data_IF_716428409742
#
_entry.id   IF_716428409742
#
_cell.length_a   1.000
_cell.length_b   1.000
_cell.length_c   1.000
_cell.angle_alpha   90.00
_cell.angle_beta   90.00
_cell.angle_gamma   90.00
#
_symmetry.space_group_name_H-M   'P 1'
#
loop_
_entity.id
_entity.type
_entity.pdbx_description
1 polymer ?
#
# COMPACT_ATOMS: atom_id res chain seq x y z
N UNK A 1 -1.94 11.24 67.85
CA UNK A 1 -3.40 10.80 67.18
C UNK A 1 -3.65 11.46 66.24
N UNK A 2 -4.94 11.46 64.91
CA UNK A 2 -4.48 10.11 64.28
C UNK A 2 -5.52 10.22 63.16
N UNK A 3 -4.61 9.65 61.86
CA UNK A 3 -5.85 9.38 61.07
C UNK A 3 -6.95 10.04 60.05
N UNK A 4 -6.18 10.21 58.71
CA UNK A 4 -7.20 10.34 57.74
C UNK A 4 -8.35 9.49 57.84
N UNK A 5 -10.00 10.27 56.97
CA UNK A 5 -10.54 9.37 56.84
C UNK A 5 -11.17 10.88 55.66
N UNK A 6 -11.16 10.67 54.73
CA UNK A 6 -11.45 11.22 53.60
C UNK A 6 -13.00 10.54 53.03
N UNK A 7 -13.98 11.43 52.79
CA UNK A 7 -15.46 11.06 52.93
C UNK A 7 -15.89 11.69 51.32
N UNK A 8 -15.67 10.91 51.21
CA UNK A 8 -16.68 11.05 49.76
C UNK A 8 -18.33 11.66 49.63
N UNK A 9 -18.37 12.23 49.00
CA UNK A 9 -20.17 12.24 49.28
C UNK A 9 -20.56 11.24 47.83
N UNK A 10 -21.67 10.14 48.48
CA UNK A 10 -21.59 9.71 47.22
C UNK A 10 -22.66 10.46 46.07
N UNK A 11 -23.17 10.04 44.81
CA UNK A 11 -24.18 10.93 43.89
C UNK A 11 -25.57 9.86 44.30
N UNK A 12 -26.67 10.62 43.66
CA UNK A 12 -27.73 9.42 44.01
C UNK A 12 -28.20 8.73 43.72
N UNK A 13 -28.65 7.71 43.90
CA UNK A 13 -29.07 6.05 43.55
C UNK A 13 -30.26 6.72 42.45
N UNK A 14 -30.10 6.04 41.04
CA UNK A 14 -31.01 5.79 40.58
C UNK A 14 -30.42 4.50 39.82
N UNK A 15 -31.83 3.33 39.90
CA UNK A 15 -31.39 2.13 39.73
C UNK A 15 -31.76 1.85 38.05
N UNK A 16 -31.24 1.22 37.30
CA UNK A 16 -31.45 0.27 36.15
C UNK A 16 -30.45 -0.74 35.48
N UNK A 17 -29.92 -2.02 36.08
CA UNK A 17 -29.53 -3.12 35.45
C UNK A 17 -28.59 -2.80 34.19
N UNK A 18 -27.71 -3.24 34.53
CA UNK A 18 -26.66 -3.44 33.25
C UNK A 18 -26.86 -5.15 33.27
N UNK A 19 -26.70 -5.62 31.88
CA UNK A 19 -26.43 -6.83 31.64
C UNK A 19 -25.39 -6.89 30.17
N UNK A 20 -24.38 -7.44 30.43
CA UNK A 20 -23.44 -7.66 29.69
C UNK A 20 -23.98 -8.97 29.18
N UNK A 21 -23.40 -8.74 27.52
CA UNK A 21 -23.42 -10.04 26.42
C UNK A 21 -22.17 -10.68 26.55
N UNK A 22 -22.25 -11.77 26.89
CA UNK A 22 -21.38 -13.31 26.91
C UNK A 22 -21.59 -13.98 25.76
N UNK A 23 -20.37 -14.20 24.91
CA UNK A 23 -20.93 -15.12 23.64
C UNK A 23 -21.37 -16.43 24.39
N UNK A 24 -22.70 -16.65 23.50
CA UNK A 24 -23.73 -17.43 23.61
C UNK A 24 -23.15 -18.24 21.66
N UNK A 25 -23.20 -19.35 21.65
CA UNK A 25 -22.90 -20.03 20.54
C UNK A 25 -24.62 -20.60 20.34
N UNK A 26 -25.22 -19.78 19.73
CA UNK A 26 -26.46 -20.44 19.05
C UNK A 26 -26.55 -20.80 17.46
N UNK A 27 -26.19 -22.25 17.52
CA UNK A 27 -26.46 -22.86 16.59
C UNK A 27 -28.17 -22.86 16.17
N UNK A 28 -27.97 -22.26 14.76
CA UNK A 28 -29.41 -22.86 13.60
C UNK A 28 -28.83 -23.01 12.34
N UNK A 29 -28.92 -24.30 12.21
CA UNK A 29 -28.97 -24.67 10.13
C UNK A 29 -30.32 -24.16 9.43
N UNK A 30 -29.75 -23.68 8.48
CA UNK A 30 -30.68 -23.67 7.61
C UNK A 30 -30.72 -22.43 6.38
N UNK A 31 -29.77 -22.58 5.57
CA UNK A 31 -30.55 -22.52 4.18
C UNK A 31 -30.36 -21.11 3.73
N UNK A 32 -29.65 -20.36 2.60
CA UNK A 32 -28.93 -20.58 1.47
C UNK A 32 -28.15 -19.81 1.35
N UNK A 33 -27.02 -20.77 0.12
CA UNK A 33 -25.96 -20.18 -0.07
C UNK A 33 -25.57 -18.47 -0.71
N UNK A 34 -25.26 -17.74 0.03
CA UNK A 34 -24.70 -16.69 -0.56
C UNK A 34 -23.47 -16.00 0.36
N UNK A 35 -22.71 -16.96 0.55
CA UNK A 35 -21.45 -16.31 1.70
C UNK A 35 -20.99 -15.26 0.68
N UNK A 36 -20.88 -14.01 1.17
CA UNK A 36 -20.11 -12.78 0.72
C UNK A 36 -18.82 -13.05 0.20
N UNK A 37 -18.38 -13.77 -0.78
CA UNK A 37 -17.21 -13.90 -1.06
C UNK A 37 -16.43 -12.76 -0.73
N UNK A 38 -15.97 -12.51 0.30
CA UNK A 38 -14.99 -11.53 1.23
C UNK A 38 -13.85 -11.81 -0.65
N UNK A 39 -13.67 -10.79 -1.24
CA UNK A 39 -12.59 -10.96 -2.58
C UNK A 39 -11.36 -11.27 -2.06
N UNK A 40 -11.36 -12.85 -2.06
CA UNK A 40 -9.68 -13.34 -1.48
C UNK A 40 -9.16 -13.35 -2.92
N UNK A 41 -8.07 -12.77 -2.44
CA UNK A 41 -7.69 -12.50 -4.01
C UNK A 41 -6.99 -14.12 -4.63
N UNK A 42 -7.31 -14.47 -5.56
CA UNK A 42 -6.91 -15.60 -5.48
C UNK A 42 -5.37 -16.30 -5.39
N UNK A 43 -4.86 -17.91 -5.12
CA UNK A 43 -3.46 -18.11 -5.35
C UNK A 43 -2.77 -17.40 -6.17
N UNK A 44 -3.46 -17.73 -7.67
CA UNK A 44 -2.16 -17.72 -8.47
C UNK A 44 -1.97 -16.34 -8.54
N UNK A 45 -3.08 -15.08 -9.15
CA UNK A 45 -2.59 -13.36 -8.85
C UNK A 45 -1.83 -13.19 -7.59
N UNK A 46 -2.23 -13.82 -6.68
CA UNK A 46 -1.21 -13.83 -5.36
C UNK A 46 -0.03 -14.17 -5.56
N UNK A 47 0.77 -15.20 -6.15
CA UNK A 47 1.77 -15.47 -7.04
C UNK A 47 2.43 -14.52 -7.40
N UNK A 48 1.53 -14.12 -8.55
CA UNK A 48 2.38 -12.95 -9.57
C UNK A 48 2.01 -11.24 -8.78
N UNK A 49 1.86 -11.52 -7.22
CA UNK A 49 2.05 -9.67 -6.96
C UNK A 49 3.19 -10.07 -5.68
N UNK A 50 3.47 -11.41 -5.18
CA UNK A 50 4.34 -11.66 -4.08
C UNK A 50 5.46 -11.49 -5.51
N UNK A 51 6.04 -12.46 -6.50
CA UNK A 51 6.90 -12.35 -7.43
C UNK A 51 7.43 -10.85 -8.02
N UNK A 52 6.36 -10.09 -7.70
CA UNK A 52 6.54 -8.89 -8.62
C UNK A 52 7.37 -7.80 -7.47
N UNK A 53 6.67 -7.78 -6.11
CA UNK A 53 7.35 -7.50 -5.23
C UNK A 53 9.10 -7.82 -4.91
N UNK A 54 9.03 -9.51 -5.01
CA UNK A 54 10.49 -9.63 -4.93
C UNK A 54 11.37 -9.41 -6.12
N UNK A 55 10.79 -9.31 -7.20
CA UNK A 55 11.62 -8.48 -8.32
C UNK A 55 11.75 -7.14 -8.17
N UNK A 56 11.26 -6.30 -7.28
CA UNK A 56 11.46 -4.97 -7.02
C UNK A 56 11.94 -4.08 -6.36
N UNK A 57 12.54 -5.34 -5.29
CA UNK A 57 13.10 -4.47 -3.80
C UNK A 57 14.21 -5.94 -3.46
N UNK A 58 14.37 -7.01 -4.10
CA UNK A 58 15.36 -7.96 -3.70
C UNK A 58 17.14 -7.42 -4.22
N UNK A 59 17.91 -7.18 -3.70
CA UNK A 59 18.31 -7.98 -2.29
C UNK A 59 17.78 -7.66 -0.69
N UNK A 60 16.82 -6.22 -0.83
CA UNK A 60 16.91 -5.59 0.54
C UNK A 60 15.53 -6.45 0.97
N UNK A 61 14.56 -7.26 0.63
CA UNK A 61 13.17 -7.56 1.03
C UNK A 61 13.18 -8.72 0.69
N UNK A 62 12.81 -10.09 1.38
CA UNK A 62 12.10 -11.06 0.70
C UNK A 62 10.50 -11.30 1.15
N UNK A 63 9.84 -11.24 0.02
CA UNK A 63 8.06 -11.40 0.14
C UNK A 63 7.68 -13.01 0.21
N UNK A 64 8.47 -13.77 0.48
CA UNK A 64 7.88 -15.07 0.24
C UNK A 64 7.02 -15.62 1.37
N UNK A 65 7.02 -15.12 2.52
CA UNK A 65 5.97 -15.37 3.70
C UNK A 65 5.10 -14.16 3.16
N UNK A 66 4.26 -13.29 2.72
CA UNK A 66 3.73 -12.66 2.76
C UNK A 66 2.42 -12.88 2.45
N UNK A 67 0.84 -13.11 3.27
CA UNK A 67 -0.16 -13.10 3.00
C UNK A 67 -0.77 -12.53 2.57
N UNK A 68 -1.70 -13.46 2.16
CA UNK A 68 -2.89 -12.41 1.35
C UNK A 68 -4.14 -11.79 1.61
N UNK A 69 -3.96 -11.65 3.83
CA UNK A 69 -4.52 -10.52 4.43
C UNK A 69 -3.76 -9.09 3.74
N UNK A 70 -2.58 -9.39 3.84
CA UNK A 70 -1.42 -7.86 3.41
C UNK A 70 -1.94 -7.22 1.95
N UNK A 71 -3.12 -8.16 0.99
CA UNK A 71 -3.41 -7.38 -0.27
C UNK A 71 -4.77 -7.49 -0.39
N UNK A 72 -5.03 -6.37 -0.75
CA UNK A 72 -6.44 -6.23 -1.22
C UNK A 72 -6.51 -5.79 -2.72
N UNK A 73 -7.97 -5.80 -3.08
CA UNK A 73 -8.64 -5.62 -4.62
C UNK A 73 -9.62 -3.92 -4.70
N UNK A 74 -8.72 -3.19 -5.57
CA UNK A 74 -8.98 -1.80 -5.45
C UNK A 74 -10.35 -1.82 -5.89
N UNK A 75 -11.00 -0.69 -5.91
CA UNK A 75 -12.73 -0.64 -6.55
C UNK A 75 -12.40 -0.53 -7.79
N UNK A 76 -11.34 0.67 -8.13
CA UNK A 76 -11.78 1.07 -9.31
C UNK A 76 -9.83 2.08 -9.60
N UNK A 77 -10.16 1.63 -11.22
CA UNK A 77 -8.14 2.75 -12.00
C UNK A 77 -8.85 4.26 -11.17
N UNK A 78 -10.32 4.78 -11.37
CA UNK A 78 -10.46 6.09 -11.15
C UNK A 78 -9.77 6.45 -9.80
N UNK A 79 -10.40 5.13 -8.91
CA UNK A 79 -10.16 5.48 -7.58
C UNK A 79 -9.07 5.67 -6.91
N UNK A 80 -8.04 4.32 -7.66
CA UNK A 80 -7.01 4.56 -7.26
C UNK A 80 -5.78 6.33 -7.83
N UNK A 81 -6.25 6.77 -9.15
CA UNK A 81 -5.73 7.63 -9.72
C UNK A 81 -5.76 8.60 -8.72
N UNK A 82 -7.33 8.97 -7.93
CA UNK A 82 -7.31 9.88 -7.22
C UNK A 82 -6.88 9.60 -6.38
N UNK A 83 -6.32 8.93 -5.28
CA UNK A 83 -5.64 8.43 -4.03
C UNK A 83 -4.30 9.06 -4.97
N UNK A 84 -3.46 8.44 -5.61
CA UNK A 84 -2.35 9.23 -6.37
C UNK A 84 -2.00 10.30 -6.03
N UNK A 85 -3.24 10.60 -6.79
CA UNK A 85 -3.52 12.34 -7.17
C UNK A 85 -3.11 13.32 -5.99
N UNK A 86 -4.29 12.80 -5.59
CA UNK A 86 -4.48 13.24 -3.51
C UNK A 86 -3.19 13.04 -2.92
N UNK A 87 -2.03 12.35 -2.89
CA UNK A 87 -1.05 12.15 -2.32
C UNK A 87 0.07 13.07 -2.86
N UNK A 88 0.25 12.87 -4.10
CA UNK A 88 1.19 13.53 -5.03
C UNK A 88 1.07 15.25 -4.99
N UNK A 89 -0.27 15.87 -4.91
CA UNK A 89 -0.57 17.15 -4.94
C UNK A 89 -0.13 17.46 -3.56
N UNK A 90 -0.50 16.63 -2.80
CA UNK A 90 -0.41 17.16 -1.01
C UNK A 90 1.38 17.39 -0.80
N UNK A 91 2.35 16.85 -1.34
CA UNK A 91 3.66 17.05 -1.55
C UNK A 91 4.41 17.36 -2.52
N UNK A 92 4.65 16.96 -4.11
CA UNK A 92 4.95 17.58 -4.95
C UNK A 92 4.42 18.99 -5.52
N UNK A 93 2.90 18.78 -5.19
CA UNK A 93 1.89 20.38 -5.51
C UNK A 93 2.11 20.34 -7.30
N UNK A 94 2.93 22.08 -7.57
CA UNK A 94 3.34 22.19 -9.08
C UNK A 94 4.13 21.19 -9.44
N UNK A 95 5.19 20.65 -9.22
CA UNK A 95 5.70 19.52 -9.75
C UNK A 95 4.80 18.51 -10.19
N UNK A 96 3.95 17.87 -9.55
CA UNK A 96 2.69 17.15 -10.11
C UNK A 96 2.02 17.60 -10.80
N UNK A 97 1.52 18.91 -10.91
CA UNK A 97 0.84 19.56 -11.60
C UNK A 97 1.08 19.48 -13.17
N UNK A 98 2.58 19.66 -13.48
CA UNK A 98 2.94 19.33 -14.86
C UNK A 98 3.02 17.79 -15.46
N UNK A 99 3.61 17.16 -14.45
CA UNK A 99 3.51 15.31 -14.70
C UNK A 99 2.75 14.89 -15.07
N UNK A 100 1.72 15.07 -14.15
CA UNK A 100 0.67 14.49 -13.43
C UNK A 100 -0.25 13.77 -15.22
N UNK A 101 -0.30 14.46 -16.80
CA UNK A 101 -0.79 14.31 -17.71
C UNK A 101 -0.20 13.23 -17.90
N UNK A 102 1.20 13.31 -18.20
CA UNK A 102 2.29 12.05 -18.75
C UNK A 102 2.05 11.11 -18.14
N UNK A 103 2.47 11.08 -16.62
CA UNK A 103 2.66 10.28 -16.00
C UNK A 103 1.55 8.97 -16.19
N UNK A 104 0.04 9.20 -16.25
CA UNK A 104 -0.99 9.02 -16.34
C UNK A 104 -0.97 8.47 -17.77
N UNK A 105 -0.51 8.81 -18.72
CA UNK A 105 -0.87 8.92 -20.29
C UNK A 105 0.66 7.41 -20.34
N UNK A 106 1.71 7.66 -20.10
CA UNK A 106 2.80 6.41 -20.02
C UNK A 106 2.24 5.13 -19.58
N UNK A 107 1.07 4.98 -18.37
CA UNK A 107 0.66 4.00 -17.70
C UNK A 107 -0.29 3.32 -18.54
N UNK A 108 -1.33 4.41 -19.37
CA UNK A 108 -2.31 3.61 -19.57
C UNK A 108 -2.05 2.93 -21.08
N UNK A 109 -0.54 3.84 -22.11
CA UNK A 109 -0.07 3.43 -23.02
C UNK A 109 0.74 1.91 -22.80
N UNK A 110 1.03 1.71 -21.71
CA UNK A 110 2.03 0.32 -21.39
C UNK A 110 0.61 -0.85 -21.27
N UNK A 111 0.37 -0.32 -20.27
CA UNK A 111 -0.84 -1.34 -19.51
C UNK A 111 -2.54 -1.73 -19.78
N UNK A 112 -2.68 -0.31 -20.82
CA UNK A 112 -4.71 -0.04 -21.05
C UNK A 112 -4.99 -0.20 -19.23
N UNK A 113 -5.11 0.90 -18.90
CA UNK A 113 -5.70 0.91 -17.56
C UNK A 113 -7.25 0.55 -17.22
N UNK A 114 -8.03 0.88 -18.19
CA UNK A 114 -9.20 0.42 -18.13
C UNK A 114 -9.84 -1.43 -18.02
N UNK A 115 -8.79 -1.85 -18.90
CA UNK A 115 -8.63 -3.69 -18.44
C UNK A 115 -8.15 -4.22 -17.19
N UNK A 116 -7.70 -3.25 -16.67
CA UNK A 116 -6.93 -3.81 -14.93
C UNK A 116 -7.71 -4.19 -14.60
N UNK A 117 -6.98 -5.30 -13.52
CA UNK A 117 -7.39 -5.58 -12.36
C UNK A 117 -6.75 -5.09 -11.45
N UNK A 118 -6.75 -4.26 -10.39
CA UNK A 118 -5.58 -3.49 -9.16
C UNK A 118 -5.83 -4.05 -8.19
N UNK A 119 -4.46 -4.12 -7.34
CA UNK A 119 -4.54 -4.59 -6.14
C UNK A 119 -3.16 -3.69 -5.62
N UNK A 120 -3.47 -3.69 -4.16
CA UNK A 120 -2.64 -3.16 -3.32
C UNK A 120 -2.03 -3.81 -2.49
N UNK A 121 -0.63 -3.77 -1.95
CA UNK A 121 0.14 -4.26 -0.90
C UNK A 121 0.53 -3.29 0.46
N UNK A 122 -0.56 -3.64 1.34
CA UNK A 122 -0.46 -3.06 2.64
C UNK A 122 -0.15 -3.95 4.00
N UNK A 123 1.31 -3.56 4.08
CA UNK A 123 2.17 -4.44 5.01
C UNK A 123 1.37 -4.06 6.46
N UNK A 124 1.31 -5.20 7.59
CA UNK A 124 0.83 -4.94 9.14
C UNK A 124 2.17 -3.82 9.05
N UNK A 125 1.83 -3.06 10.13
CA UNK A 125 3.16 -2.59 10.78
C UNK A 125 4.28 -2.75 11.46
N UNK A 126 4.19 -4.44 11.74
CA UNK A 126 5.39 -5.34 12.07
C UNK A 126 6.02 -5.55 10.66
N UNK A 127 6.04 -5.66 9.91
CA UNK A 127 6.04 -5.94 8.31
C UNK A 127 6.49 -4.81 7.40
N UNK A 128 6.34 -3.50 7.79
CA UNK A 128 6.31 -2.52 6.61
C UNK A 128 7.92 -2.08 6.76
N UNK A 129 8.30 -2.20 4.99
CA UNK A 129 9.67 -1.87 5.15
C UNK A 129 9.50 -0.18 5.20
N UNK A 130 8.32 0.40 5.14
CA UNK A 130 8.35 1.83 5.42
C UNK A 130 7.99 2.80 6.55
N UNK A 131 7.77 1.29 7.95
CA UNK A 131 7.76 1.65 8.74
C UNK A 131 9.13 2.84 9.57
N UNK A 132 10.03 3.19 9.17
CA UNK A 132 10.99 3.92 9.49
C UNK A 132 9.77 5.08 9.81
N UNK A 133 10.58 5.92 11.22
CA UNK A 133 10.30 7.13 11.22
C UNK A 133 10.42 8.62 10.34
N UNK A 134 8.83 9.00 10.40
CA UNK A 134 8.83 10.46 8.81
C UNK A 134 8.11 9.51 7.80
N UNK A 135 7.76 8.57 7.62
CA UNK A 135 7.21 7.74 6.36
C UNK A 135 5.43 9.50 6.29
N UNK A 136 5.28 10.13 5.35
CA UNK A 136 4.37 11.02 5.60
C UNK A 136 2.78 10.23 5.01
N UNK A 137 3.28 8.90 3.90
CA UNK A 137 2.94 8.24 3.34
C UNK A 137 3.46 7.51 2.38
N UNK A 138 2.92 6.11 1.93
CA UNK A 138 3.38 5.40 0.95
C UNK A 138 2.28 4.43 0.33
N UNK A 139 2.48 3.95 -0.65
CA UNK A 139 1.69 3.15 -1.88
C UNK A 139 1.70 2.07 -2.67
N UNK A 140 2.10 0.88 -2.72
CA UNK A 140 2.30 -0.20 -3.39
C UNK A 140 0.94 -0.19 -4.25
N UNK A 141 1.24 -0.05 -5.50
CA UNK A 141 -0.43 -0.47 -6.63
C UNK A 141 0.23 -1.30 -7.90
N UNK A 142 -0.78 -2.54 -7.87
CA UNK A 142 -0.28 -3.19 -9.13
C UNK A 142 -1.36 -3.07 -9.97
N UNK A 143 -1.01 -2.60 -11.22
CA UNK A 143 -2.15 -2.88 -12.51
C UNK A 143 -2.13 -4.03 -13.43
N UNK A 144 -2.78 -5.21 -12.98
CA UNK A 144 -2.67 -6.21 -13.70
C UNK A 144 -3.81 -6.42 -15.03
N UNK A 145 -3.10 -6.45 -16.06
CA UNK A 145 -3.73 -6.52 -17.26
C UNK A 145 -3.42 -8.52 -17.67
N UNK A 146 -4.35 -9.33 -17.13
CA UNK A 146 -4.43 -10.16 -17.73
C UNK A 146 -4.33 -10.89 -19.20
N UNK A 147 -5.02 -10.11 -19.96
CA UNK A 147 -4.47 -10.04 -21.69
C UNK A 147 -3.40 -9.80 -21.98
N UNK A 148 -2.78 -9.13 -21.58
CA UNK A 148 -1.18 -8.89 -22.09
C UNK A 148 -0.39 -9.49 -21.21
N UNK A 149 -0.98 -10.26 -19.91
CA UNK A 149 0.27 -10.67 -19.66
C UNK A 149 1.32 -10.07 -18.41
N UNK A 150 0.30 -8.82 -17.91
CA UNK A 150 1.75 -7.73 -17.36
C UNK A 150 1.17 -6.74 -16.72
N UNK A 151 2.00 -6.62 -15.50
CA UNK A 151 1.65 -5.94 -14.04
C UNK A 151 2.57 -4.94 -14.68
N UNK A 152 2.16 -3.58 -13.97
CA UNK A 152 2.80 -2.43 -13.98
C UNK A 152 2.78 -2.46 -12.22
N UNK A 153 3.81 -2.19 -11.63
CA UNK A 153 4.24 -1.98 -10.33
C UNK A 153 4.73 -0.32 -9.86
N UNK A 154 3.65 0.41 -9.24
CA UNK A 154 3.79 1.52 -9.46
C UNK A 154 3.88 1.68 -7.26
N UNK A 155 4.62 2.20 -6.96
CA UNK A 155 5.05 2.37 -5.73
C UNK A 155 5.71 3.73 -5.64
N UNK A 156 5.12 4.36 -4.37
CA UNK A 156 5.92 5.70 -4.09
C UNK A 156 5.57 5.84 -2.20
N UNK A 157 6.90 6.77 -1.55
CA UNK A 157 6.67 7.02 -0.77
C UNK A 157 6.93 8.53 -0.28
N UNK A 158 6.41 9.33 0.78
CA UNK A 158 6.98 10.69 0.80
C UNK A 158 7.69 10.46 2.38
N UNK A 159 8.57 11.19 2.54
CA UNK A 159 9.25 11.04 3.75
C UNK A 159 9.28 12.93 4.27
N UNK A 160 9.41 12.90 5.37
CA UNK A 160 9.51 14.33 5.86
C UNK A 160 10.59 14.48 6.33
N UNK A 161 11.50 15.87 5.69
CA UNK A 161 12.28 16.14 5.65
C UNK A 161 13.18 16.43 7.03
N UNK A 162 12.31 16.46 7.92
CA UNK A 162 12.39 16.58 9.43
C UNK A 162 13.11 15.28 10.14
N UNK A 163 13.08 14.15 10.04
CA UNK A 163 12.82 12.80 10.35
C UNK A 163 14.34 12.29 9.58
N UNK A 164 15.27 13.19 8.70
CA UNK A 164 16.22 12.66 8.37
C UNK A 164 17.51 12.97 9.00
N UNK A 165 17.71 13.34 10.37
CA UNK A 165 18.79 13.80 10.58
C UNK A 165 19.54 12.90 10.57
N UNK A 166 19.78 11.79 10.12
CA UNK A 166 20.73 10.24 10.54
C UNK A 166 20.55 9.74 9.20
N UNK A 167 19.90 9.75 7.94
CA UNK A 167 19.96 9.05 6.29
C UNK A 167 20.00 9.63 5.42
N UNK A 168 19.85 10.91 5.44
CA UNK A 168 19.15 11.50 3.59
C UNK A 168 20.32 11.59 2.86
N UNK A 169 21.82 10.93 2.90
CA UNK A 169 22.43 11.15 1.71
C UNK A 169 22.66 9.70 1.46
N UNK A 170 22.44 8.53 1.53
CA UNK A 170 22.46 7.27 1.23
C UNK A 170 21.61 7.06 0.29
N UNK A 171 20.40 7.26 0.70
CA UNK A 171 19.17 6.84 -0.47
C UNK A 171 18.83 7.34 -1.89
N UNK A 172 19.25 8.97 -1.93
CA UNK A 172 19.15 9.38 -2.50
C UNK A 172 20.06 9.45 -4.05
N UNK A 173 21.45 9.02 -3.42
CA UNK A 173 22.48 8.77 -4.19
C UNK A 173 22.12 7.23 -4.49
N UNK A 174 21.83 6.48 -4.31
CA UNK A 174 21.53 4.80 -4.44
C UNK A 174 20.55 5.60 -5.82
N UNK A 175 19.25 5.71 -5.23
CA UNK A 175 18.48 5.62 -6.46
C UNK A 175 18.84 6.83 -7.71
N UNK A 176 19.41 7.55 -7.84
CA UNK A 176 20.04 8.85 -8.62
C UNK A 176 21.14 7.91 -9.59
N UNK A 177 22.22 7.12 -8.81
CA UNK A 177 23.13 5.83 -9.48
C UNK A 177 22.59 4.74 -10.57
N UNK A 178 21.11 4.18 -10.03
CA UNK A 178 19.85 2.98 -10.74
C UNK A 178 19.67 3.90 -11.81
N UNK A 179 19.01 5.17 -11.99
CA UNK A 179 18.44 5.54 -12.94
C UNK A 179 19.40 6.24 -14.06
N UNK A 180 20.88 6.98 -13.20
CA UNK A 180 21.91 6.76 -14.60
C UNK A 180 22.54 5.46 -15.14
N UNK A 181 22.19 4.35 -15.00
CA UNK A 181 22.76 3.11 -14.92
C UNK A 181 21.86 2.33 -15.87
N UNK A 182 20.95 2.77 -15.51
CA UNK A 182 19.81 2.00 -16.55
C UNK A 182 19.62 3.19 -17.99
N UNK A 183 19.68 4.40 -17.88
CA UNK A 183 19.35 5.49 -19.17
C UNK A 183 20.89 5.18 -19.79
N UNK A 184 22.08 4.86 -19.08
CA UNK A 184 23.50 4.20 -20.44
C UNK A 184 23.48 3.43 -20.88
N UNK A 185 22.85 2.26 -19.86
CA UNK A 185 21.95 0.79 -21.01
C UNK A 185 21.42 1.00 -21.87
N UNK A 186 19.71 2.03 -21.46
CA UNK A 186 19.37 2.21 -22.65
C UNK A 186 20.23 2.68 -23.75
N UNK A 187 20.65 3.71 -23.49
CA UNK A 187 21.48 4.78 -24.75
C UNK A 187 22.27 3.09 -25.84
N UNK A 188 22.90 2.67 -24.71
CA UNK A 188 24.20 1.60 -25.55
C UNK A 188 23.14 0.29 -26.03
N UNK A 189 21.77 0.66 -25.53
CA UNK A 189 21.19 -0.41 -26.44
C UNK A 189 20.74 0.17 -28.02
N UNK A 190 20.78 1.44 -27.98
CA UNK A 190 19.92 2.42 -29.08
C UNK A 190 21.12 2.60 -29.90
N UNK A 191 22.21 2.58 -29.43
CA UNK A 191 23.81 2.43 -30.70
C UNK A 191 24.60 1.11 -31.25
N UNK A 192 23.46 0.53 -30.51
CA UNK A 192 24.22 -1.28 -31.36
C UNK A 192 23.50 -1.23 -32.49
N UNK A 193 21.64 -1.01 -32.23
CA UNK A 193 20.82 -1.34 -33.37
C UNK A 193 20.71 -0.12 -34.39
N UNK A 194 21.64 0.72 -34.61
CA UNK A 194 22.07 1.93 -35.40
C UNK A 194 23.16 1.21 -36.75
N UNK A 195 23.49 0.42 -36.44
CA UNK A 195 24.77 -0.29 -37.49
C UNK A 195 24.68 -1.66 -37.72
#
# INVERSE_FOLDING_TARGET
GGLNDLQALSPPQSVLISQSPSRLYSRSQSDDGEGHLCDTINRKTLFHLIGTLNASFHPDYDFSQAKSDEFSREPSVDWVMNTVDSNLFATANQAYSTLRSHLWAAVDSEISLHECEIFSYNPDLASDPYGEDGCLWSFNYFFYNRRLKRIVFFTCRAVSANSSEYGRDDLELEMNMELEEECIAQASRVTQEAF
#
